data_IF_598046203809
#
_entry.id   IF_598046203809
#
_cell.length_a   1.000
_cell.length_b   1.000
_cell.length_c   1.000
_cell.angle_alpha   90.00
_cell.angle_beta   90.00
_cell.angle_gamma   90.00
#
_symmetry.space_group_name_H-M   'P 1'
#
loop_
_entity.id
_entity.type
_entity.pdbx_description
1 polymer ?
#
# COMPACT_ATOMS: atom_id res chain seq x y z
N UNK A 1 1.93 10.35 11.24
CA UNK A 1 0.36 10.57 11.13
C UNK A 1 0.01 9.41 12.54
N UNK A 2 0.57 8.07 11.89
CA UNK A 2 0.30 7.13 13.14
C UNK A 2 1.07 7.35 14.00
N UNK A 3 0.89 6.83 15.30
CA UNK A 3 2.03 7.04 17.15
C UNK A 3 2.79 5.49 16.81
N UNK A 4 2.15 4.70 16.21
CA UNK A 4 2.44 3.39 16.43
C UNK A 4 3.52 2.42 15.12
N UNK A 5 3.01 2.66 13.71
CA UNK A 5 3.62 3.15 12.70
C UNK A 5 4.78 3.23 12.58
N UNK A 6 5.64 2.57 11.98
CA UNK A 6 7.49 2.90 11.31
C UNK A 6 6.81 4.11 10.06
N UNK A 7 6.16 3.84 9.80
CA UNK A 7 5.79 5.14 8.07
C UNK A 7 4.12 4.96 8.35
N UNK A 8 3.73 6.46 7.73
CA UNK A 8 2.24 6.29 7.82
C UNK A 8 1.70 7.86 6.84
N UNK A 9 0.56 7.63 6.02
CA UNK A 9 0.42 8.59 5.33
C UNK A 9 -1.25 8.68 4.93
N UNK A 10 -1.86 9.43 5.53
CA UNK A 10 -3.52 9.54 4.86
C UNK A 10 -3.39 10.45 3.40
N UNK A 11 -3.86 9.50 2.20
CA UNK A 11 -4.08 10.41 1.03
C UNK A 11 -5.46 10.22 0.97
N UNK A 12 -5.33 11.49 0.17
CA UNK A 12 -7.01 11.47 -0.51
C UNK A 12 -6.44 12.57 -1.60
N UNK A 13 -7.49 11.79 -2.75
CA UNK A 13 -7.45 12.27 -4.04
C UNK A 13 -9.39 12.14 -4.29
N UNK A 14 -9.47 13.82 -4.14
CA UNK A 14 -11.41 14.23 -4.11
C UNK A 14 -11.52 13.54 -2.67
N UNK A 15 -12.85 12.92 -2.84
CA UNK A 15 -13.00 12.50 -1.78
C UNK A 15 -13.11 10.91 -1.48
N UNK A 16 -12.05 10.22 -2.32
CA UNK A 16 -11.26 9.20 -1.59
C UNK A 16 -10.55 9.44 -1.16
N UNK A 17 -10.67 8.80 0.27
CA UNK A 17 -9.76 8.50 1.61
C UNK A 17 -9.25 7.13 1.70
N UNK A 18 -7.34 6.88 1.74
CA UNK A 18 -6.56 5.98 2.23
C UNK A 18 -5.90 6.22 3.43
N UNK A 19 -6.07 5.22 4.42
CA UNK A 19 -4.76 5.60 5.52
C UNK A 19 -4.14 4.44 4.70
N UNK A 20 -2.65 4.58 5.30
CA UNK A 20 -0.93 3.44 4.61
C UNK A 20 -0.76 3.46 6.31
N UNK A 21 -0.38 2.70 6.49
CA UNK A 21 0.37 2.75 7.45
C UNK A 21 1.69 1.73 7.64
N UNK A 22 3.03 1.62 7.52
CA UNK A 22 3.54 0.65 7.27
C UNK A 22 5.13 -0.33 8.63
N UNK A 23 4.20 -1.37 8.64
CA UNK A 23 5.57 -2.05 10.09
C UNK A 23 6.67 -2.54 9.38
N UNK A 24 7.74 -2.20 9.79
CA UNK A 24 9.08 -2.56 9.64
C UNK A 24 9.48 -3.22 10.45
N UNK A 25 10.67 -4.01 9.59
CA UNK A 25 11.75 -4.98 10.54
C UNK A 25 10.92 -6.34 10.96
N UNK A 26 9.96 -6.54 10.49
CA UNK A 26 9.44 -8.00 10.75
C UNK A 26 10.20 -8.81 9.51
N UNK A 27 10.26 -10.18 10.32
CA UNK A 27 11.19 -11.40 9.96
C UNK A 27 10.46 -11.75 8.35
N UNK A 28 11.16 -11.69 7.08
CA UNK A 28 10.82 -12.60 5.78
C UNK A 28 10.23 -13.57 6.13
N UNK A 29 9.15 -14.03 4.99
CA UNK A 29 8.09 -14.83 4.74
C UNK A 29 9.69 -16.45 4.66
N UNK A 30 8.78 -17.57 5.50
CA UNK A 30 9.71 -18.62 5.27
C UNK A 30 10.34 -19.59 4.23
N UNK A 31 9.68 -19.00 3.01
CA UNK A 31 10.01 -19.37 1.48
C UNK A 31 11.66 -17.92 1.32
N UNK A 32 11.62 -17.15 1.55
CA UNK A 32 12.97 -16.15 1.51
C UNK A 32 13.73 -16.45 2.85
N UNK A 33 13.97 -17.11 3.34
CA UNK A 33 14.81 -17.31 4.88
C UNK A 33 16.11 -18.05 3.88
N UNK A 34 17.29 -17.17 4.67
CA UNK A 34 18.41 -17.25 3.59
C UNK A 34 18.94 -17.25 2.28
N UNK A 35 18.08 -16.02 1.76
CA UNK A 35 18.16 -15.74 0.70
C UNK A 35 19.35 -14.44 0.53
N UNK A 36 18.93 -13.85 1.68
CA UNK A 36 19.65 -12.55 2.11
C UNK A 36 18.93 -11.65 1.31
N UNK A 37 17.51 -11.83 1.37
CA UNK A 37 16.59 -10.69 0.47
C UNK A 37 15.62 -10.60 0.98
N UNK A 38 15.34 -9.20 1.22
CA UNK A 38 13.81 -8.72 2.11
C UNK A 38 12.70 -8.98 1.00
N UNK A 39 11.56 -8.35 1.68
CA UNK A 39 10.45 -8.35 0.92
C UNK A 39 9.65 -7.26 1.31
N UNK A 40 9.03 -6.51 0.44
CA UNK A 40 7.62 -5.91 0.57
C UNK A 40 6.24 -6.22 0.01
N UNK A 41 5.38 -6.27 1.00
CA UNK A 41 4.14 -6.98 0.54
C UNK A 41 3.03 -5.86 1.14
N UNK A 42 1.42 -5.90 0.82
CA UNK A 42 0.72 -5.12 1.13
C UNK A 42 -0.50 -5.83 1.51
N UNK A 43 -1.41 -5.22 2.43
CA UNK A 43 -2.96 -5.50 3.07
C UNK A 43 -4.17 -4.26 2.38
N UNK A 44 -4.99 -4.84 1.94
CA UNK A 44 -5.86 -3.91 1.95
C UNK A 44 -7.52 -4.07 2.12
N UNK A 45 -7.99 -3.16 2.53
CA UNK A 45 -9.10 -3.46 3.20
C UNK A 45 -10.04 -2.20 3.08
N UNK A 46 -11.53 -1.97 3.21
CA UNK A 46 -12.54 -1.20 2.78
C UNK A 46 -13.35 -0.86 4.04
N UNK A 47 -13.42 0.12 4.93
CA UNK A 47 -14.38 -0.30 6.34
C UNK A 47 -15.81 0.04 5.62
N UNK A 48 -16.38 -0.83 6.29
CA UNK A 48 -17.92 -0.82 6.02
C UNK A 48 -18.80 0.13 5.50
N UNK A 49 -18.39 1.54 6.10
CA UNK A 49 -19.50 2.97 5.69
C UNK A 49 -18.24 3.39 4.71
N UNK A 50 -17.05 2.79 4.02
CA UNK A 50 -16.37 3.69 3.33
C UNK A 50 -17.27 3.96 1.84
N UNK A 51 -18.16 3.41 1.72
CA UNK A 51 -19.11 3.45 0.60
C UNK A 51 -20.68 3.78 1.03
N UNK A 52 -21.64 4.64 -0.06
CA UNK A 52 -22.61 4.64 0.21
C UNK A 52 -23.76 4.11 1.74
N UNK A 53 -23.50 2.34 0.49
CA UNK A 53 -23.82 1.54 1.20
C UNK A 53 -23.12 0.45 2.45
N UNK A 54 -23.38 0.46 3.18
CA UNK A 54 -22.81 -0.63 4.06
C UNK A 54 -22.58 -2.00 3.37
N UNK A 55 -21.16 -2.37 3.51
CA UNK A 55 -20.72 -3.42 2.93
C UNK A 55 -20.53 -4.20 4.43
N UNK A 56 -20.29 -5.45 3.59
CA UNK A 56 -20.05 -6.51 5.35
C UNK A 56 -18.59 -7.09 5.27
N UNK A 57 -17.70 -7.17 6.60
CA UNK A 57 -16.83 -6.98 6.56
C UNK A 57 -15.96 -8.34 6.26
N UNK A 58 -15.04 -8.21 5.55
CA UNK A 58 -14.28 -9.58 5.35
C UNK A 58 -14.12 -10.56 6.46
N UNK A 59 -13.46 -10.19 7.34
CA UNK A 59 -14.07 -11.15 8.59
C UNK A 59 -14.98 -11.53 8.77
N UNK A 60 -15.92 -11.05 8.90
CA UNK A 60 -17.20 -11.55 9.12
C UNK A 60 -17.39 -12.81 7.84
N UNK A 61 -16.80 -12.37 6.98
CA UNK A 61 -17.26 -13.36 5.87
C UNK A 61 -16.27 -14.59 6.07
N UNK A 62 -15.31 -14.77 6.77
CA UNK A 62 -14.17 -15.76 6.98
C UNK A 62 -13.45 -16.17 6.00
N UNK A 63 -13.36 -14.87 4.75
CA UNK A 63 -12.83 -15.15 3.55
C UNK A 63 -12.38 -13.52 3.25
N UNK A 64 -10.90 -13.26 2.85
CA UNK A 64 -11.16 -11.93 1.46
C UNK A 64 -11.65 -12.17 0.32
N UNK A 65 -12.27 -11.27 -0.14
CA UNK A 65 -12.70 -11.24 -1.66
C UNK A 65 -11.79 -11.22 -2.36
N UNK A 66 -12.00 -11.52 -3.89
CA UNK A 66 -11.11 -11.70 -4.79
C UNK A 66 -10.71 -10.38 -5.38
N UNK A 67 -11.34 -9.11 -5.30
CA UNK A 67 -10.79 -8.06 -5.54
C UNK A 67 -10.37 -7.46 -4.24
N UNK A 68 -10.15 -7.65 -3.19
CA UNK A 68 -9.53 -7.48 -2.13
C UNK A 68 -7.72 -8.03 -2.17
N UNK A 69 -7.82 -9.14 -2.61
CA UNK A 69 -6.70 -10.03 -3.17
C UNK A 69 -6.07 -9.44 -4.48
N UNK A 70 -6.77 -9.41 -5.30
CA UNK A 70 -6.36 -8.99 -6.64
C UNK A 70 -5.27 -7.01 -5.78
N UNK A 71 -5.98 -6.45 -5.38
CA UNK A 71 -5.33 -5.19 -5.13
C UNK A 71 -4.21 -4.81 -3.93
N UNK A 72 -4.36 -6.13 -3.37
CA UNK A 72 -3.11 -6.46 -2.08
C UNK A 72 -1.89 -6.46 -3.31
N UNK A 73 -2.16 -7.35 -4.16
CA UNK A 73 -1.11 -8.05 -5.18
C UNK A 73 -0.59 -6.61 -5.84
N UNK A 74 -1.44 -6.09 -6.47
CA UNK A 74 -0.99 -4.85 -7.48
C UNK A 74 -0.50 -3.75 -6.17
N UNK A 75 -0.14 -3.41 -5.15
CA UNK A 75 0.07 -2.93 -4.12
C UNK A 75 1.62 -2.88 -3.99
N UNK A 76 1.50 -4.58 -3.39
CA UNK A 76 2.71 -4.70 -3.26
C UNK A 76 3.76 -5.05 -4.25
N UNK A 77 3.26 -5.56 -5.68
CA UNK A 77 4.46 -5.66 -6.74
C UNK A 77 4.62 -4.21 -7.16
N UNK A 78 3.78 -3.15 -7.33
CA UNK A 78 4.10 -1.81 -7.43
C UNK A 78 4.85 -1.11 -6.32
N UNK A 79 5.06 -1.73 -5.07
CA UNK A 79 6.12 -1.11 -4.20
C UNK A 79 7.84 -1.61 -4.29
N UNK A 80 7.54 -3.33 -4.87
CA UNK A 80 8.63 -3.93 -5.16
C UNK A 80 9.18 -3.62 -6.49
N UNK A 81 8.44 -2.74 -7.62
CA UNK A 81 9.59 -2.70 -8.75
C UNK A 81 10.26 -1.42 -8.17
N UNK A 82 9.66 -0.46 -7.61
CA UNK A 82 10.84 0.35 -7.09
C UNK A 82 11.60 0.20 -6.03
N UNK A 83 11.95 -0.96 -5.18
CA UNK A 83 12.38 -1.44 -3.88
C UNK A 83 13.93 -1.65 -4.27
N UNK A 84 14.55 -1.67 -3.75
CA UNK A 84 16.29 -2.61 -3.80
C UNK A 84 15.81 -3.94 -2.81
N UNK A 85 15.09 -5.13 -2.97
CA UNK A 85 14.99 -5.84 -2.20
C UNK A 85 16.07 -6.63 -1.39
N UNK A 86 17.57 -6.55 -1.97
CA UNK A 86 18.76 -7.32 -1.64
C UNK A 86 18.70 -6.00 -0.89
N UNK A 87 19.27 -4.78 -1.08
CA UNK A 87 19.45 -3.96 -0.02
C UNK A 87 18.60 -4.27 1.51
N UNK A 88 17.52 -4.23 1.43
CA UNK A 88 16.66 -4.14 2.45
C UNK A 88 17.02 -5.57 3.27
N UNK A 89 17.72 -6.14 2.75
CA UNK A 89 18.33 -7.42 3.78
C UNK A 89 16.88 -8.39 4.02
N UNK A 90 17.06 -9.48 4.83
CA UNK A 90 16.13 -10.40 5.49
C UNK A 90 15.87 -9.40 6.44
N UNK A 91 14.67 -8.82 5.90
CA UNK A 91 14.09 -7.76 6.93
C UNK A 91 12.41 -7.84 5.68
N UNK A 92 11.26 -7.58 6.39
CA UNK A 92 10.03 -7.22 5.78
C UNK A 92 9.54 -6.10 5.77
N UNK A 93 8.85 -5.22 5.17
CA UNK A 93 7.96 -4.14 5.32
C UNK A 93 6.47 -4.87 5.00
N UNK A 94 5.50 -4.49 5.99
CA UNK A 94 4.22 -4.70 5.75
C UNK A 94 3.54 -3.51 5.57
N UNK A 95 2.51 -3.06 4.66
CA UNK A 95 1.85 -1.69 4.21
C UNK A 95 0.48 -2.30 4.58
N UNK A 96 -0.42 -1.85 5.21
CA UNK A 96 -1.90 -1.31 5.39
C UNK A 96 -2.43 -0.60 5.03
N UNK A 97 -3.27 -0.84 3.79
CA UNK A 97 -4.22 0.20 2.96
C UNK A 97 -5.63 0.15 3.52
N UNK A 98 -6.26 0.93 4.17
CA UNK A 98 -7.29 0.83 5.05
C UNK A 98 -8.23 1.90 4.06
N UNK A 99 -9.48 1.95 3.09
CA UNK A 99 -10.20 2.87 2.81
C UNK A 99 -11.30 3.19 3.69
N UNK A 100 -11.01 4.68 3.71
CA UNK A 100 -11.92 5.10 4.94
C UNK A 100 -12.93 5.46 4.17
N UNK A 101 -13.10 6.53 3.18
CA UNK A 101 -14.21 6.73 2.14
C UNK A 101 -13.52 6.79 0.77
N UNK A 102 -14.68 6.29 -0.35
CA UNK A 102 -14.62 5.51 -1.33
C UNK A 102 -15.42 6.38 -2.51
N UNK A 103 -14.46 7.37 -3.25
CA UNK A 103 -15.07 7.72 -4.49
C UNK A 103 -14.38 7.88 -5.93
N UNK A 104 -14.02 6.71 -6.00
CA UNK A 104 -13.21 5.91 -7.36
C UNK A 104 -11.67 5.69 -7.12
N UNK A 105 -11.35 5.38 -8.00
CA UNK A 105 -9.77 5.04 -7.53
C UNK A 105 -8.74 5.05 -6.87
N UNK A 106 -9.75 3.83 -5.34
CA UNK A 106 -9.52 3.57 -4.16
C UNK A 106 -7.58 2.83 -3.76
N UNK A 107 -7.92 2.13 -5.29
CA UNK A 107 -6.34 1.23 -5.62
C UNK A 107 -5.34 2.20 -5.99
N UNK A 108 -5.31 2.89 -6.94
CA UNK A 108 -4.69 4.46 -7.01
C UNK A 108 -4.28 4.88 -6.21
N UNK A 109 -5.01 5.73 -4.91
CA UNK A 109 -4.66 6.34 -3.68
C UNK A 109 -3.57 5.35 -2.81
N UNK A 110 -4.03 4.22 -2.95
CA UNK A 110 -3.71 3.50 -2.18
C UNK A 110 -2.28 3.25 -2.73
N UNK A 111 -1.73 3.10 -3.90
CA UNK A 111 -0.75 2.79 -4.16
C UNK A 111 0.55 4.27 -4.05
N UNK A 112 -0.27 5.06 -4.00
CA UNK A 112 0.23 6.52 -4.07
C UNK A 112 0.88 6.67 -2.62
N UNK A 113 -0.48 6.78 -1.74
CA UNK A 113 0.02 6.27 -0.28
C UNK A 113 0.97 5.81 0.53
N UNK A 114 0.89 4.25 -0.29
CA UNK A 114 1.51 3.22 0.81
C UNK A 114 3.11 3.59 0.29
N UNK A 115 3.27 4.16 -1.28
CA UNK A 115 5.02 4.19 -1.12
C UNK A 115 5.32 5.26 -0.37
N UNK A 116 4.59 6.57 0.26
CA UNK A 116 4.90 7.61 1.09
C UNK A 116 5.15 6.81 2.47
N UNK A 117 4.21 6.02 3.05
CA UNK A 117 4.06 5.03 4.14
C UNK A 117 5.78 4.47 4.35
N UNK A 118 5.56 3.11 2.93
CA UNK A 118 7.12 2.87 2.63
C UNK A 118 8.47 3.68 2.76
N UNK A 119 8.56 4.59 2.10
CA UNK A 119 9.67 6.03 2.21
C UNK A 119 9.64 6.26 3.91
N UNK A 120 9.06 6.64 4.58
CA UNK A 120 9.36 6.94 6.19
C UNK A 120 9.66 5.79 6.65
N UNK A 121 8.88 4.53 6.76
CA UNK A 121 9.39 3.15 7.45
C UNK A 121 10.88 2.93 6.94
N UNK A 122 11.46 2.93 5.56
CA UNK A 122 12.86 2.91 5.32
C UNK A 122 13.57 4.16 6.07
N UNK A 123 13.04 5.48 5.99
CA UNK A 123 13.89 6.24 6.72
C UNK A 123 13.35 5.94 8.39
N UNK A 124 12.91 5.58 8.60
CA UNK A 124 13.13 5.25 10.04
C UNK A 124 13.87 4.58 10.32
N UNK A 125 14.16 3.36 9.63
CA UNK A 125 15.41 1.78 9.47
C UNK A 125 16.41 2.23 9.35
N UNK A 126 16.48 3.26 7.91
CA UNK A 126 17.68 3.86 8.37
C UNK A 126 18.52 4.61 9.25
N UNK A 127 17.62 5.67 9.84
CA UNK A 127 17.90 6.60 10.98
C UNK A 127 18.07 5.23 12.54
N UNK A 128 18.00 3.85 12.72
CA UNK A 128 18.17 2.92 14.08
C UNK A 128 19.26 2.03 13.30
N UNK A 129 20.56 2.05 11.79
CA UNK A 129 20.98 1.37 11.51
C UNK A 129 20.78 0.10 10.92
N UNK A 130 19.45 -0.01 10.97
CA UNK A 130 18.61 -1.52 10.71
C UNK A 130 19.08 -1.93 9.25
N UNK A 131 19.32 -0.66 8.09
CA UNK A 131 19.73 -0.91 6.76
C UNK A 131 20.47 0.28 6.52
N UNK A 132 21.81 -0.30 5.79
CA UNK A 132 23.10 0.64 5.40
C UNK A 132 22.70 1.61 4.13
N UNK A 133 21.96 1.34 3.41
CA UNK A 133 22.18 1.72 1.60
C UNK A 133 20.58 2.12 1.77
N UNK A 134 20.63 3.01 0.62
CA UNK A 134 18.76 3.66 -0.44
C UNK A 134 18.34 2.45 -0.61
N UNK A 135 17.62 2.23 -0.13
CA UNK A 135 16.69 0.76 -0.26
C UNK A 135 15.88 1.37 -1.67
N UNK A 136 14.75 2.61 -1.72
CA UNK A 136 14.04 3.08 -2.98
C UNK A 136 14.98 3.53 -3.70
N UNK A 137 15.07 2.85 -4.80
CA UNK A 137 15.42 3.39 -6.42
C UNK A 137 14.35 4.49 -7.13
N UNK A 138 13.38 4.37 -6.96
CA UNK A 138 12.48 5.29 -7.64
C UNK A 138 11.35 5.64 -7.00
N UNK A 139 10.70 6.43 -7.39
CA UNK A 139 8.95 6.54 -6.69
C UNK A 139 8.07 5.84 -7.68
N UNK A 140 6.90 5.78 -6.88
CA UNK A 140 5.97 5.24 -7.70
C UNK A 140 4.19 5.69 -7.29
N UNK A 141 3.43 6.51 -7.74
CA UNK A 141 2.62 6.81 -8.00
C UNK A 141 1.79 6.18 -9.07
N UNK A 142 0.23 6.29 -8.85
CA UNK A 142 -0.81 5.74 -9.84
C UNK A 142 -2.08 6.53 -9.72
N UNK A 143 -3.02 6.64 -10.78
CA UNK A 143 -4.33 7.78 -11.59
C UNK A 143 -4.93 6.71 -12.18
N UNK A 144 -6.18 7.10 -11.58
CA UNK A 144 -7.18 6.45 -12.48
C UNK A 144 -7.51 7.11 -13.87
N UNK A 145 -7.47 6.17 -14.77
CA UNK A 145 -8.02 7.14 -15.98
C UNK A 145 -8.85 6.00 -17.05
N UNK A 146 -9.16 6.62 -18.36
CA UNK A 146 -10.21 6.25 -18.81
C UNK A 146 -11.04 7.19 -20.26
N UNK A 147 -11.67 6.36 -20.80
CA UNK A 147 -12.37 7.14 -22.00
C UNK A 147 -13.65 7.22 -21.83
N UNK A 148 -14.13 8.65 -21.77
CA UNK A 148 -15.83 9.17 -21.84
C UNK A 148 -15.84 10.19 -23.04
N UNK A 149 -17.29 9.44 -23.21
CA UNK A 149 -17.42 10.10 -24.80
C UNK A 149 -16.52 9.82 -25.80
N UNK A 150 -15.62 9.12 -25.88
CA UNK A 150 -14.16 9.25 -26.85
C UNK A 150 -12.94 10.05 -26.43
N UNK A 151 -12.82 10.81 -25.42
CA UNK A 151 -11.99 11.78 -24.61
C UNK A 151 -11.23 10.82 -23.47
N UNK A 152 -10.24 11.09 -23.34
CA UNK A 152 -8.89 10.70 -22.00
C UNK A 152 -9.62 11.57 -21.45
N UNK A 153 -9.49 11.21 -20.52
CA UNK A 153 -10.02 11.22 -19.16
C UNK A 153 -9.11 10.65 -17.95
N UNK A 154 -8.64 11.60 -16.50
CA UNK A 154 -7.85 11.39 -15.58
C UNK A 154 -8.74 11.47 -14.37
N UNK A 155 -8.44 10.85 -13.51
CA UNK A 155 -8.76 10.75 -11.91
C UNK A 155 -10.45 10.40 -12.49
N UNK A 156 -10.96 9.38 -12.87
CA UNK A 156 -11.76 9.44 -12.44
C UNK A 156 -12.71 9.00 -11.53
N UNK A 157 -13.69 9.36 -10.87
CA UNK A 157 -14.79 9.53 -9.66
C UNK A 157 -15.46 7.48 -10.31
N UNK A 158 -16.59 8.19 -9.13
CA UNK A 158 -17.65 6.56 -9.28
C UNK A 158 -18.76 7.53 -9.62
N UNK A 159 -18.75 8.38 -10.49
CA UNK A 159 -20.39 9.20 -10.90
C UNK A 159 -21.01 8.17 -12.05
#
# INVERSE_FOLDING_TARGET
MSRHAEGSCLVRFGDTHVLCTATAGEPVPPWLKGQVRGWVTAEYGMLPRATSERTRREATAGKQSGRTQEIQRLIGRSLRAVTDLAMLGEKQVVVDCDVLQADGGTRTAAITGAWVALHDALAWMHARNMIKAKVLRDHVAAVSCGLYGGEAVLDLDYA
#
